data_IF_939819828197
#
_entry.id   IF_939819828197
#
_cell.length_a   1.000
_cell.length_b   1.000
_cell.length_c   1.000
_cell.angle_alpha   90.00
_cell.angle_beta   90.00
_cell.angle_gamma   90.00
#
_symmetry.space_group_name_H-M   'P 1'
#
loop_
_entity.id
_entity.type
_entity.pdbx_description
1 polymer ?
#
# COMPACT_ATOMS: atom_id res chain seq x y z
N UNK A 1 24.13 -41.03 41.16
CA UNK A 1 23.93 -40.21 40.23
C UNK A 1 22.45 -40.02 39.58
N UNK A 2 21.08 -40.11 39.88
CA UNK A 2 20.99 -38.01 39.86
C UNK A 2 20.68 -38.15 38.16
N UNK A 3 19.34 -37.78 38.22
CA UNK A 3 19.10 -36.91 37.19
C UNK A 3 19.55 -37.19 35.58
N UNK A 4 18.63 -37.62 34.51
CA UNK A 4 17.21 -36.23 34.60
C UNK A 4 16.11 -36.81 33.40
N UNK A 5 15.21 -36.92 34.54
CA UNK A 5 13.69 -37.18 33.65
C UNK A 5 13.16 -35.71 33.03
N UNK A 6 13.02 -35.04 32.16
CA UNK A 6 12.30 -34.42 31.80
C UNK A 6 10.82 -33.80 31.88
N UNK A 7 10.32 -33.34 32.45
CA UNK A 7 9.04 -33.11 33.05
C UNK A 7 7.99 -32.52 31.55
N UNK A 8 6.84 -32.76 31.50
CA UNK A 8 5.93 -31.67 30.62
C UNK A 8 5.68 -30.92 31.24
N UNK A 9 5.53 -29.46 30.65
CA UNK A 9 4.82 -28.21 31.28
C UNK A 9 3.76 -28.63 30.03
N UNK A 10 2.15 -28.24 30.76
CA UNK A 10 1.07 -27.99 30.32
C UNK A 10 0.60 -26.38 30.18
N UNK A 11 -0.13 -26.03 29.58
CA UNK A 11 -0.82 -25.02 29.56
C UNK A 11 -0.06 -23.41 29.08
N UNK A 12 -0.48 -23.22 27.80
CA UNK A 12 -1.12 -21.56 27.37
C UNK A 12 -1.94 -22.32 26.43
N UNK A 13 -3.55 -22.00 26.56
CA UNK A 13 -4.69 -21.51 26.43
C UNK A 13 -4.44 -20.19 25.41
N UNK A 14 -4.11 -20.25 23.92
CA UNK A 14 -4.54 -19.39 23.11
C UNK A 14 -5.47 -19.16 23.13
N UNK A 15 -6.20 -18.21 23.88
CA UNK A 15 -7.47 -18.36 23.91
C UNK A 15 -8.21 -17.26 22.92
N UNK A 16 -8.41 -17.87 21.75
CA UNK A 16 -9.15 -16.97 20.78
C UNK A 16 -10.31 -15.84 21.14
N UNK A 17 -10.06 -14.71 21.77
CA UNK A 17 -10.44 -13.58 22.49
C UNK A 17 -11.00 -13.14 21.28
N UNK A 18 -12.35 -13.92 20.79
CA UNK A 18 -13.31 -13.04 19.90
C UNK A 18 -13.89 -11.80 20.38
N UNK A 19 -13.40 -10.84 21.07
CA UNK A 19 -13.53 -9.77 21.13
C UNK A 19 -13.99 -8.24 20.12
N UNK A 20 -15.48 -8.32 20.03
CA UNK A 20 -16.00 -6.92 20.23
C UNK A 20 -15.81 -5.96 18.66
N UNK A 21 -16.82 -6.25 17.79
CA UNK A 21 -17.53 -5.14 17.51
C UNK A 21 -17.32 -4.12 16.85
N UNK A 22 -15.55 -4.56 15.83
CA UNK A 22 -15.69 -2.97 14.66
C UNK A 22 -16.39 -3.80 13.43
N UNK A 23 -16.96 -2.68 12.82
CA UNK A 23 -17.17 -3.04 11.47
C UNK A 23 -16.24 -3.24 10.73
N UNK A 24 -16.04 -3.76 9.99
CA UNK A 24 -15.02 -4.65 9.02
C UNK A 24 -15.17 -2.35 7.95
N UNK A 25 -13.99 -1.73 8.49
CA UNK A 25 -13.69 -0.53 7.95
C UNK A 25 -14.06 -0.16 6.00
N UNK A 26 -13.19 -1.81 5.67
CA UNK A 26 -13.46 -2.10 4.23
C UNK A 26 -14.64 -2.08 3.54
N UNK A 27 -15.29 -2.45 4.60
CA UNK A 27 -17.25 -2.59 4.17
C UNK A 27 -18.35 -1.46 3.99
N UNK A 28 -17.62 0.05 4.54
CA UNK A 28 -18.38 0.91 4.79
C UNK A 28 -18.54 1.68 3.08
N UNK A 29 -19.98 2.16 2.89
CA UNK A 29 -20.58 2.93 1.72
C UNK A 29 -19.58 3.82 1.35
N UNK A 30 -18.70 4.36 2.04
CA UNK A 30 -18.32 5.70 2.15
C UNK A 30 -16.73 5.21 1.52
N UNK A 31 -15.69 3.97 1.67
CA UNK A 31 -14.74 3.45 1.34
C UNK A 31 -15.01 2.85 0.18
N UNK A 32 -16.47 2.00 -0.62
CA UNK A 32 -16.65 1.81 -1.59
C UNK A 32 -16.84 2.75 -2.51
N UNK A 33 -17.23 3.96 -2.24
CA UNK A 33 -17.42 4.85 -3.23
C UNK A 33 -16.10 5.65 -3.34
N UNK A 34 -15.39 5.65 -2.64
CA UNK A 34 -13.87 5.70 -2.50
C UNK A 34 -13.02 4.76 -3.59
N UNK A 35 -13.60 3.91 -3.13
CA UNK A 35 -12.29 2.86 -4.26
C UNK A 35 -13.05 3.07 -5.56
N UNK A 36 -14.35 3.32 -5.82
CA UNK A 36 -14.96 2.86 -7.33
C UNK A 36 -14.31 4.52 -7.83
N UNK A 37 -14.31 5.56 -6.90
CA UNK A 37 -13.75 7.16 -7.89
C UNK A 37 -11.73 6.64 -8.28
N UNK A 38 -11.37 6.27 -7.45
CA UNK A 38 -10.35 5.85 -7.48
C UNK A 38 -9.92 4.82 -8.53
N UNK A 39 -10.92 3.42 -8.66
CA UNK A 39 -10.75 2.70 -10.10
C UNK A 39 -11.09 3.25 -11.12
N UNK A 40 -12.24 4.24 -11.36
CA UNK A 40 -12.73 4.75 -12.46
C UNK A 40 -11.88 5.72 -13.03
N UNK A 41 -11.26 6.38 -12.25
CA UNK A 41 -10.13 7.44 -12.53
C UNK A 41 -8.61 7.14 -13.21
N UNK A 42 -8.08 6.03 -12.31
CA UNK A 42 -6.91 5.67 -12.67
C UNK A 42 -6.82 4.20 -13.35
N UNK A 43 -7.86 3.51 -13.34
CA UNK A 43 -8.04 2.12 -13.60
C UNK A 43 -8.56 1.67 -14.80
N UNK A 44 -9.77 1.98 -14.75
CA UNK A 44 -10.77 1.54 -15.73
C UNK A 44 -10.30 2.18 -17.02
N UNK A 45 -9.87 3.18 -17.04
CA UNK A 45 -9.69 3.93 -18.54
C UNK A 45 -8.00 3.71 -18.91
N UNK A 46 -7.33 2.41 -18.44
CA UNK A 46 -5.84 2.17 -18.90
C UNK A 46 -6.29 2.03 -20.08
N UNK A 47 -4.86 2.21 -20.88
CA UNK A 47 -4.87 1.88 -21.88
C UNK A 47 -3.65 0.24 -21.80
N UNK A 48 -4.71 -0.52 -22.80
CA UNK A 48 -3.83 -1.76 -22.38
C UNK A 48 -2.16 -2.02 -22.39
N UNK A 49 -1.13 -1.24 -23.29
CA UNK A 49 -0.19 -1.16 -22.89
C UNK A 49 0.10 -0.70 -21.39
N UNK A 50 -0.27 -0.23 -20.93
CA UNK A 50 0.16 0.10 -19.14
C UNK A 50 -0.29 -1.05 -18.41
N UNK A 51 -0.81 -1.85 -19.00
CA UNK A 51 -0.99 -3.58 -18.39
C UNK A 51 -0.29 -4.44 -18.97
N UNK A 52 0.38 -4.42 -19.51
CA UNK A 52 1.07 -5.31 -20.04
C UNK A 52 2.77 -5.29 -19.27
N UNK A 53 3.67 -4.29 -18.58
CA UNK A 53 4.10 -4.21 -17.70
C UNK A 53 4.44 -3.64 -16.23
N UNK A 54 4.83 -4.45 -15.56
CA UNK A 54 4.80 -4.08 -13.73
C UNK A 54 4.79 -2.64 -13.52
N UNK A 55 5.61 -2.50 -14.36
CA UNK A 55 6.68 -0.59 -13.86
C UNK A 55 5.34 0.44 -13.72
N UNK A 56 4.72 -0.12 -15.53
CA UNK A 56 4.00 1.40 -15.53
C UNK A 56 1.99 1.25 -14.81
N UNK A 57 1.97 -0.26 -14.62
CA UNK A 57 1.04 -0.47 -13.73
C UNK A 57 1.53 -0.19 -12.45
N UNK A 58 2.11 -0.57 -11.50
CA UNK A 58 2.05 0.12 -10.71
C UNK A 58 2.47 1.85 -10.50
N UNK A 59 3.68 1.85 -11.26
CA UNK A 59 3.29 3.53 -11.47
C UNK A 59 2.26 4.47 -10.99
N UNK A 60 1.15 3.59 -11.80
CA UNK A 60 -0.40 4.22 -11.88
C UNK A 60 -1.52 3.90 -10.77
N UNK A 61 -0.89 2.65 -10.13
CA UNK A 61 -1.36 2.38 -8.89
C UNK A 61 -1.02 3.11 -7.67
N UNK A 62 0.49 3.77 -7.61
CA UNK A 62 0.77 4.56 -6.76
C UNK A 62 0.15 5.81 -6.88
N UNK A 63 -0.06 6.64 -8.20
CA UNK A 63 -0.54 7.58 -8.22
C UNK A 63 -2.07 8.09 -7.68
N UNK A 64 -2.62 6.42 -7.76
CA UNK A 64 -4.01 6.33 -7.60
C UNK A 64 -4.12 6.11 -6.06
N UNK A 65 -2.97 5.61 -5.14
CA UNK A 65 -2.84 5.78 -4.04
C UNK A 65 -2.46 7.29 -2.63
N UNK A 66 -1.75 7.65 -3.80
CA UNK A 66 -1.80 9.30 -3.28
C UNK A 66 -2.69 9.87 -3.42
N UNK A 67 -4.16 10.02 -4.75
CA UNK A 67 -5.27 10.16 -5.29
C UNK A 67 -6.01 9.97 -3.48
N UNK A 68 -6.19 8.58 -3.03
CA UNK A 68 -6.86 8.74 -2.23
C UNK A 68 -6.33 9.05 -1.25
N UNK A 69 -5.37 9.02 -0.77
CA UNK A 69 -4.64 10.07 0.67
C UNK A 69 -5.04 11.41 0.66
N UNK A 70 -4.72 11.93 -0.30
CA UNK A 70 -4.63 13.50 -0.34
C UNK A 70 -5.80 14.28 -0.91
N UNK A 71 -6.62 13.36 -2.16
CA UNK A 71 -7.36 14.37 -2.30
C UNK A 71 -9.18 13.73 -1.80
N UNK A 72 -8.93 11.80 -1.15
CA UNK A 72 -10.46 11.45 -0.41
C UNK A 72 -10.38 11.91 1.18
N UNK A 73 -8.83 10.97 1.51
CA UNK A 73 -9.34 11.10 3.12
C UNK A 73 -8.63 12.55 3.45
N UNK A 74 -7.84 13.10 3.01
CA UNK A 74 -7.39 14.86 3.59
C UNK A 74 -8.38 15.64 4.08
N UNK A 75 -9.57 15.60 2.88
CA UNK A 75 -10.48 16.77 2.93
C UNK A 75 -11.36 15.91 3.62
N UNK A 76 -11.99 14.98 4.06
CA UNK A 76 -12.69 14.43 4.83
C UNK A 76 -12.54 13.54 6.02
N UNK A 77 -12.13 14.48 6.89
CA UNK A 77 -11.80 13.62 8.21
C UNK A 77 -12.47 13.68 8.70
N UNK A 78 -13.80 13.40 8.53
CA UNK A 78 -15.42 13.26 9.12
C UNK A 78 -15.32 12.33 8.68
N UNK A 79 -15.66 11.38 7.25
CA UNK A 79 -15.94 10.16 6.73
C UNK A 79 -14.26 9.16 7.49
N UNK A 80 -15.14 8.04 8.38
CA UNK A 80 -13.59 6.67 8.74
C UNK A 80 -13.38 6.27 7.39
N UNK A 81 -12.87 6.60 7.20
CA UNK A 81 -12.06 6.13 5.87
C UNK A 81 -10.44 5.38 6.69
N UNK A 82 -10.57 4.06 6.15
CA UNK A 82 -9.21 3.34 6.46
C UNK A 82 -7.99 3.70 5.48
N UNK A 83 -7.28 4.38 6.11
CA UNK A 83 -5.90 4.87 6.18
C UNK A 83 -4.62 3.56 5.44
N UNK A 84 -3.70 3.96 4.69
CA UNK A 84 -3.08 2.26 4.32
C UNK A 84 -1.88 2.94 5.16
N UNK A 85 -0.89 1.93 5.46
CA UNK A 85 0.45 2.02 6.07
C UNK A 85 1.56 2.40 5.21
N UNK A 86 1.18 1.66 4.21
CA UNK A 86 1.48 1.82 2.86
C UNK A 86 1.31 1.82 1.81
N UNK A 87 2.16 1.91 0.58
CA UNK A 87 1.24 1.64 -0.69
C UNK A 87 0.85 0.10 -0.82
N UNK A 88 1.92 -0.57 -0.46
CA UNK A 88 1.84 -2.22 -0.96
C UNK A 88 0.37 -2.50 -0.52
N UNK A 89 -0.24 -2.43 0.88
CA UNK A 89 -1.20 -3.03 1.16
C UNK A 89 -1.98 -2.27 0.49
N UNK A 90 -2.57 -1.08 -0.13
CA UNK A 90 -3.49 -0.53 -0.65
C UNK A 90 -3.25 -1.10 -2.35
N UNK A 91 -2.01 -1.23 -3.03
CA UNK A 91 -2.48 -2.02 -4.03
C UNK A 91 -2.84 -3.19 -4.38
N UNK A 92 -2.56 -4.33 -3.17
CA UNK A 92 -3.29 -5.63 -2.85
C UNK A 92 -4.80 -5.44 -2.67
N UNK A 93 -5.20 -4.77 -2.17
CA UNK A 93 -6.60 -4.32 -2.44
C UNK A 93 -7.27 -3.91 -3.51
N UNK A 94 -6.63 -2.69 -4.45
CA UNK A 94 -6.75 -2.62 -5.36
C UNK A 94 -7.04 -3.76 -6.77
N UNK A 95 -5.79 -4.41 -6.83
CA UNK A 95 -5.91 -5.85 -7.31
C UNK A 95 -6.69 -6.93 -6.93
N UNK A 96 -7.32 -7.07 -5.74
CA UNK A 96 -8.37 -7.85 -5.57
C UNK A 96 -9.81 -7.78 -5.54
N UNK A 97 -10.01 -5.62 -6.13
CA UNK A 97 -11.04 -4.95 -6.54
C UNK A 97 -11.90 -5.24 -7.62
N UNK A 98 -10.42 -4.77 -8.55
CA UNK A 98 -10.24 -4.69 -9.84
C UNK A 98 -10.37 -5.90 -10.66
N UNK A 99 -11.59 -6.31 -11.65
CA UNK A 99 -11.28 -7.89 -12.24
C UNK A 99 -10.24 -7.62 -13.84
N UNK A 100 -10.09 -6.04 -13.78
CA UNK A 100 -8.89 -5.70 -15.33
C UNK A 100 -7.66 -5.99 -14.99
N UNK A 101 -7.10 -5.98 -13.99
CA UNK A 101 -5.76 -6.14 -13.20
C UNK A 101 -5.65 -7.80 -13.27
N UNK A 102 -4.30 -7.94 -13.58
CA UNK A 102 -3.53 -9.04 -13.59
C UNK A 102 -3.65 -9.94 -12.21
N UNK A 103 -4.37 -11.26 -12.31
CA UNK A 103 -5.18 -12.10 -10.80
C UNK A 103 -3.95 -11.73 -9.65
N UNK A 104 -4.54 -11.60 -8.83
CA UNK A 104 -3.98 -11.52 -7.43
C UNK A 104 -2.41 -12.49 -6.98
N UNK A 105 -2.97 -13.76 -7.47
CA UNK A 105 -1.58 -14.56 -7.40
C UNK A 105 -0.26 -13.64 -7.99
N UNK A 106 -0.38 -13.36 -9.22
CA UNK A 106 0.87 -12.58 -9.51
C UNK A 106 1.20 -11.23 -9.31
N UNK A 107 0.49 -10.78 -8.35
CA UNK A 107 1.30 -9.47 -7.41
C UNK A 107 2.65 -9.91 -7.02
N UNK A 108 2.69 -10.92 -6.20
CA UNK A 108 3.81 -10.89 -5.40
C UNK A 108 5.36 -10.44 -6.83
N UNK A 109 5.40 -11.45 -7.54
CA UNK A 109 6.14 -11.47 -8.72
C UNK A 109 6.42 -10.60 -9.30
N UNK A 110 5.13 -9.47 -9.62
CA UNK A 110 5.03 -8.17 -10.18
C UNK A 110 5.88 -7.08 -9.51
N UNK A 111 5.29 -7.27 -7.90
CA UNK A 111 6.00 -6.56 -6.89
C UNK A 111 7.47 -6.57 -6.89
N UNK A 112 7.89 -7.67 -6.94
CA UNK A 112 9.21 -7.58 -7.05
C UNK A 112 9.78 -7.05 -8.08
N UNK A 113 9.50 -7.23 -9.15
CA UNK A 113 10.11 -6.60 -10.14
C UNK A 113 10.04 -5.11 -10.29
N UNK A 114 8.79 -4.54 -9.83
CA UNK A 114 8.66 -3.01 -9.61
C UNK A 114 9.65 -2.56 -8.68
N UNK A 115 9.44 -3.27 -7.64
CA UNK A 115 10.58 -2.70 -6.48
C UNK A 115 12.37 -2.80 -6.89
N UNK A 116 12.72 -3.86 -8.13
CA UNK A 116 13.85 -3.74 -8.77
C UNK A 116 13.77 -2.72 -9.47
N UNK A 117 12.62 -2.61 -10.82
CA UNK A 117 12.97 -1.91 -11.84
C UNK A 117 13.40 -0.12 -11.03
N UNK A 118 12.38 -0.06 -9.76
CA UNK A 118 12.52 1.37 -8.96
C UNK A 118 13.24 1.65 -8.12
N UNK A 119 14.33 0.92 -8.06
CA UNK A 119 15.57 0.87 -7.39
C UNK A 119 16.49 1.40 -8.67
N UNK A 120 16.35 0.90 -9.85
CA UNK A 120 17.21 1.04 -10.88
C UNK A 120 17.39 2.42 -11.42
N UNK A 121 15.88 3.25 -11.53
CA UNK A 121 15.81 4.42 -11.67
C UNK A 121 17.00 5.66 -11.60
N UNK A 122 17.37 6.20 -12.38
CA UNK A 122 18.43 7.58 -12.36
C UNK A 122 17.15 8.98 -11.16
N UNK A 123 17.74 8.73 -10.25
CA UNK A 123 17.66 10.37 -9.67
C UNK A 123 18.70 11.17 -9.62
N UNK A 124 17.60 12.77 -10.19
CA UNK A 124 18.23 13.50 -10.92
C UNK A 124 18.03 14.47 -9.25
N UNK A 125 18.76 15.34 -8.90
CA UNK A 125 19.29 16.71 -8.07
C UNK A 125 20.02 17.51 -8.32
N UNK A 126 19.95 18.89 -7.31
CA UNK A 126 20.95 19.83 -7.17
C UNK A 126 20.79 19.72 -5.86
N UNK A 127 22.38 20.87 -5.51
CA UNK A 127 22.56 21.48 -4.35
C UNK A 127 22.48 22.62 -4.66
N UNK A 128 21.87 23.24 -4.08
CA UNK A 128 21.40 24.62 -3.46
C UNK A 128 22.25 25.29 -2.57
N UNK A 129 23.20 25.84 -2.68
CA UNK A 129 24.10 27.03 -1.80
C UNK A 129 24.08 28.52 -1.35
N UNK A 130 23.91 29.21 -0.40
CA UNK A 130 24.11 30.15 -0.61
C UNK A 130 24.97 30.79 -1.32
N UNK A 131 25.18 32.59 -1.51
CA UNK A 131 25.90 33.36 -2.67
C UNK A 131 27.26 33.04 -1.54
N UNK A 132 27.54 32.82 -0.30
CA UNK A 132 28.71 32.58 0.45
C UNK A 132 29.14 31.66 0.42
N UNK A 133 28.57 30.58 -0.03
CA UNK A 133 28.69 28.86 -0.07
C UNK A 133 29.26 28.36 1.60
N UNK A 134 28.52 28.71 2.29
CA UNK A 134 28.11 28.89 3.39
C UNK A 134 27.21 28.00 4.27
N UNK A 135 26.11 28.26 3.40
CA UNK A 135 24.70 27.58 4.02
C UNK A 135 24.53 26.07 2.93
N UNK A 136 24.01 25.27 3.10
CA UNK A 136 22.92 24.30 2.02
C UNK A 136 21.34 24.47 2.53
N UNK A 137 20.44 24.36 1.61
CA UNK A 137 19.02 24.07 1.52
C UNK A 137 18.90 22.15 1.64
N UNK A 138 18.62 22.02 3.03
CA UNK A 138 18.01 21.03 2.84
C UNK A 138 16.14 20.45 3.19
N UNK A 139 15.80 19.35 2.19
CA UNK A 139 14.25 19.32 2.83
C UNK A 139 14.04 17.76 3.36
N UNK A 140 13.39 17.75 4.20
CA UNK A 140 12.91 16.93 5.09
C UNK A 140 11.46 16.30 5.00
#
# INVERSE_FOLDING_TARGET
MASQKQPQRKDSDVSEKSDSGGGDPYASADYQEALEDVHTRFILNLPPSELETADRLFFQLEQAWWFYEDWICDPHPEKVLPRFSSFKPFAQKMFAYSEMLPESHKFGSMWAEFSQYKRGISNYGCILLSADYTKVILCQ
#
